data_IF_528436498048
#
_entry.id   IF_528436498048
#
_cell.length_a   1.000
_cell.length_b   1.000
_cell.length_c   1.000
_cell.angle_alpha   90.00
_cell.angle_beta   90.00
_cell.angle_gamma   90.00
#
_symmetry.space_group_name_H-M   'P 1'
#
loop_
_entity.id
_entity.type
_entity.pdbx_description
1 polymer ?
#
# COMPACT_ATOMS: atom_id res chain seq x y z
N UNK A 1 -5.92 13.59 11.29
CA UNK A 1 -6.15 14.18 10.26
C UNK A 1 -5.78 14.17 9.15
N UNK A 2 -6.16 13.84 9.90
CA UNK A 2 -5.51 14.48 8.69
C UNK A 2 -6.37 14.15 8.58
N UNK A 3 -6.32 13.63 9.31
CA UNK A 3 -6.00 13.78 8.30
C UNK A 3 -7.20 13.89 8.36
N UNK A 4 -6.61 13.04 9.47
CA UNK A 4 -7.35 13.35 8.72
C UNK A 4 -7.64 14.09 8.19
N UNK A 5 -7.51 13.84 8.53
CA UNK A 5 -7.02 14.54 7.84
C UNK A 5 -7.31 14.44 6.95
N UNK A 6 -7.19 13.83 7.75
CA UNK A 6 -7.62 14.10 6.78
C UNK A 6 -8.25 13.59 6.80
N UNK A 7 -8.03 13.08 7.79
CA UNK A 7 -8.11 12.71 6.93
C UNK A 7 -8.85 13.31 6.96
N UNK A 8 -8.09 12.92 8.00
CA UNK A 8 -8.86 13.18 6.97
C UNK A 8 -8.32 13.72 7.15
N UNK A 9 -8.19 14.05 7.74
CA UNK A 9 -8.06 14.25 7.00
C UNK A 9 -8.32 14.58 6.65
N UNK A 10 -8.36 13.79 7.39
CA UNK A 10 -8.19 14.54 6.71
C UNK A 10 -8.87 14.55 6.63
N UNK A 11 -9.20 14.15 7.58
CA UNK A 11 -9.12 14.07 7.67
C UNK A 11 -10.26 14.97 7.68
N UNK A 12 -9.58 14.68 7.79
CA UNK A 12 -9.14 15.43 7.16
C UNK A 12 -9.96 15.80 7.73
N UNK A 13 -9.88 16.27 7.52
CA UNK A 13 -10.20 16.93 7.03
C UNK A 13 -10.75 16.77 6.19
N UNK A 14 -11.02 16.93 6.63
CA UNK A 14 -11.27 16.98 6.31
C UNK A 14 -12.25 16.91 6.29
N UNK A 15 -12.39 16.60 6.98
CA UNK A 15 -12.70 16.29 6.41
C UNK A 15 -13.18 16.32 6.52
N UNK A 16 -13.67 16.59 7.53
CA UNK A 16 -13.92 16.81 7.14
C UNK A 16 -14.52 17.34 6.63
N UNK A 17 -14.56 17.69 7.38
CA UNK A 17 -15.66 17.89 6.48
C UNK A 17 -16.40 18.20 6.11
N UNK A 18 -17.05 17.26 6.62
CA UNK A 18 -17.23 17.49 6.13
C UNK A 18 -17.63 17.23 5.63
N UNK A 19 -18.25 17.28 6.07
CA UNK A 19 -18.30 17.00 5.05
C UNK A 19 -18.75 16.34 4.94
N UNK A 20 -18.93 16.22 5.12
CA UNK A 20 -19.27 15.57 4.49
C UNK A 20 -18.86 15.34 4.04
N UNK A 21 -19.71 15.29 4.17
CA UNK A 21 -18.97 14.88 3.59
C UNK A 21 -19.00 14.95 3.02
N UNK A 22 -18.99 14.40 3.21
CA UNK A 22 -18.29 14.41 2.13
C UNK A 22 -18.17 14.28 1.81
N UNK A 23 -18.05 13.83 2.25
CA UNK A 23 -17.10 13.90 1.72
C UNK A 23 -16.88 13.19 0.93
N UNK A 24 -17.25 13.12 0.63
CA UNK A 24 -16.86 13.27 0.36
C UNK A 24 -16.37 12.80 -0.23
N UNK A 25 -16.46 12.88 -0.14
CA UNK A 25 -15.69 12.59 -0.91
C UNK A 25 -15.21 13.04 -1.82
N UNK A 26 -14.38 12.76 -1.59
CA UNK A 26 -13.88 12.54 -1.83
C UNK A 26 -13.30 12.18 -2.05
N UNK A 27 -13.36 11.80 -2.44
CA UNK A 27 -13.32 10.97 -2.72
C UNK A 27 -12.18 10.61 -2.77
N UNK A 28 -12.22 9.80 -1.87
CA UNK A 28 -10.96 8.82 -1.72
C UNK A 28 -10.66 7.82 -2.36
N UNK A 29 -9.90 7.52 -2.59
CA UNK A 29 -9.29 6.14 -3.01
C UNK A 29 -10.10 5.02 -2.65
N UNK A 30 -10.69 4.35 -3.86
CA UNK A 30 -11.27 3.00 -3.12
C UNK A 30 -10.95 1.64 -3.67
N UNK A 31 -11.01 0.78 -3.08
CA UNK A 31 -9.90 -0.36 -3.42
C UNK A 31 -10.82 -0.98 -4.56
N UNK A 32 -10.04 -1.61 -5.63
CA UNK A 32 -11.25 -2.13 -6.56
C UNK A 32 -11.00 -4.27 -6.07
N UNK A 33 -10.04 -4.54 -5.18
CA UNK A 33 -9.64 -5.79 -5.01
C UNK A 33 -9.81 -6.25 -3.47
N UNK A 34 -10.18 -7.13 -3.01
CA UNK A 34 -9.90 -7.44 -1.51
C UNK A 34 -8.54 -7.46 -1.11
N UNK A 35 -8.43 -7.67 -0.16
CA UNK A 35 -7.04 -7.50 0.42
C UNK A 35 -7.09 -8.62 1.47
N UNK A 36 -6.03 -9.46 1.73
CA UNK A 36 -5.70 -10.70 2.72
C UNK A 36 -4.46 -10.28 3.54
N UNK A 37 -4.57 -10.69 4.90
CA UNK A 37 -3.56 -10.50 5.23
C UNK A 37 -2.30 -11.64 5.00
N UNK A 38 -1.16 -10.54 4.95
CA UNK A 38 0.14 -11.31 5.07
C UNK A 38 1.32 -10.19 5.45
N UNK A 39 2.40 -10.83 6.42
CA UNK A 39 3.11 -10.27 7.35
C UNK A 39 4.79 -10.50 6.58
N UNK A 40 5.09 -9.98 5.63
CA UNK A 40 6.25 -10.11 5.29
C UNK A 40 7.35 -8.93 5.03
N UNK A 41 9.32 -9.35 5.04
CA UNK A 41 9.55 -8.01 5.44
C UNK A 41 9.11 -7.24 3.98
N UNK A 42 9.63 -6.15 3.96
CA UNK A 42 9.19 -5.36 2.62
C UNK A 42 10.54 -3.94 3.02
N UNK A 43 11.07 -3.97 1.63
CA UNK A 43 12.38 -3.07 1.53
C UNK A 43 11.67 -1.41 0.51
N UNK A 44 11.76 -0.65 0.34
CA UNK A 44 11.10 0.38 -0.16
C UNK A 44 12.48 1.43 -0.50
N UNK A 45 12.40 1.73 -1.51
CA UNK A 45 13.20 2.81 -2.13
C UNK A 45 12.41 4.22 -2.70
N UNK A 46 13.09 5.16 -1.93
CA UNK A 46 12.54 6.76 -2.57
C UNK A 46 13.35 7.56 -3.12
N UNK A 47 13.13 8.19 -4.23
CA UNK A 47 14.15 8.89 -4.86
C UNK A 47 13.68 10.73 -4.71
N UNK A 48 14.34 11.37 -3.50
CA UNK A 48 14.09 12.67 -3.27
C UNK A 48 15.54 13.37 -3.68
N UNK A 49 15.02 14.29 -4.53
CA UNK A 49 16.34 15.40 -4.45
C UNK A 49 17.73 14.95 -4.97
N UNK A 50 17.42 13.89 -5.76
CA UNK A 50 18.72 13.16 -6.87
C UNK A 50 19.20 12.30 -5.94
N UNK A 51 18.66 12.18 -4.33
CA UNK A 51 19.35 10.87 -3.51
C UNK A 51 17.90 9.67 -3.39
N UNK A 52 18.58 8.77 -3.06
CA UNK A 52 17.77 7.38 -2.97
C UNK A 52 17.94 7.86 -1.56
N UNK A 53 16.27 7.35 -0.69
CA UNK A 53 16.46 6.72 0.86
C UNK A 53 15.70 5.88 0.68
N UNK A 54 16.58 4.95 1.22
CA UNK A 54 16.33 3.67 1.85
C UNK A 54 15.30 3.26 3.37
N UNK A 55 13.93 2.68 3.10
CA UNK A 55 12.72 2.62 4.09
C UNK A 55 12.62 0.44 4.32
N UNK A 56 12.83 0.56 5.35
CA UNK A 56 12.10 -1.37 5.36
C UNK A 56 10.91 -0.86 6.43
N UNK A 57 10.03 -2.26 6.75
CA UNK A 57 9.10 -2.46 7.09
C UNK A 57 8.41 -3.39 7.07
N UNK A 58 7.30 -3.98 7.58
CA UNK A 58 6.65 -5.34 7.32
C UNK A 58 5.06 -5.00 7.17
N UNK A 59 4.50 -5.72 5.87
CA UNK A 59 3.59 -6.03 5.25
C UNK A 59 2.08 -6.33 6.12
N UNK A 60 1.24 -5.85 6.11
CA UNK A 60 0.19 -6.13 6.46
C UNK A 60 -1.06 -7.05 6.45
N UNK A 61 -1.09 -6.73 5.01
CA UNK A 61 -2.11 -6.72 3.84
C UNK A 61 -1.43 -7.10 2.19
N UNK A 62 -1.89 -7.92 1.42
CA UNK A 62 -1.79 -7.86 -0.08
C UNK A 62 -3.08 -7.95 -0.68
N UNK A 63 -3.26 -7.54 -1.97
CA UNK A 63 -4.40 -7.26 -2.87
C UNK A 63 -3.48 -7.49 -4.41
N UNK A 64 -4.53 -7.83 -5.75
CA UNK A 64 -3.95 -7.55 -6.40
C UNK A 64 -3.81 -6.25 -7.05
N UNK A 65 -3.83 -5.05 -6.52
CA UNK A 65 -3.78 -4.17 -6.90
C UNK A 65 -2.67 -3.21 -6.04
N UNK A 66 -2.82 -3.71 -4.99
CA UNK A 66 -1.47 -2.87 -3.77
C UNK A 66 -1.18 -3.73 -2.67
N UNK A 67 -0.93 -2.89 -1.55
CA UNK A 67 -0.45 -4.04 -0.09
C UNK A 67 -0.22 -2.46 0.47
N UNK A 68 -0.45 -3.37 1.81
CA UNK A 68 -0.70 -1.70 3.02
C UNK A 68 1.03 -2.73 4.02
N UNK A 69 0.88 -1.76 4.69
CA UNK A 69 2.42 -2.08 5.23
C UNK A 69 2.73 -0.93 6.87
N UNK A 70 3.61 -1.01 7.52
CA UNK A 70 4.10 -0.14 8.32
C UNK A 70 5.58 0.11 7.76
N UNK A 71 5.98 1.22 7.96
CA UNK A 71 6.88 1.59 7.57
C UNK A 71 8.00 2.29 8.59
N UNK A 72 9.66 2.09 8.50
CA UNK A 72 10.56 2.62 9.55
C UNK A 72 10.77 4.57 9.44
N UNK A 73 10.56 4.64 8.11
CA UNK A 73 10.81 5.97 8.24
C UNK A 73 9.29 7.08 7.31
N UNK A 74 9.59 8.03 6.37
CA UNK A 74 8.25 9.33 6.63
C UNK A 74 8.03 9.29 4.89
N UNK A 75 6.86 8.83 4.41
CA UNK A 75 6.38 9.00 3.01
C UNK A 75 5.05 9.87 3.00
N UNK A 76 4.73 10.54 2.01
CA UNK A 76 3.94 11.29 1.78
C UNK A 76 3.02 10.66 0.69
N UNK A 77 1.71 10.91 0.95
CA UNK A 77 0.57 10.33 -0.13
C UNK A 77 1.33 11.07 -1.81
N UNK A 78 1.08 10.48 -2.79
CA UNK A 78 1.21 10.82 -3.95
C UNK A 78 3.04 10.23 -4.13
N UNK A 79 3.98 10.09 -3.33
CA UNK A 79 5.04 9.95 -3.48
C UNK A 79 5.17 8.51 -4.33
N UNK A 80 6.09 8.19 -4.85
CA UNK A 80 5.85 6.85 -6.30
C UNK A 80 7.11 6.52 -4.98
N UNK A 81 7.69 4.82 -5.15
CA UNK A 81 8.64 4.14 -4.33
C UNK A 81 8.79 2.93 -5.51
N UNK A 82 10.03 2.69 -5.44
CA UNK A 82 10.17 1.07 -5.67
C UNK A 82 10.34 0.34 -4.70
N UNK A 83 9.46 -0.72 -4.56
CA UNK A 83 9.48 -2.32 -3.19
C UNK A 83 10.20 -3.39 -4.00
N UNK A 84 10.53 -3.86 -2.74
CA UNK A 84 10.86 -5.19 -3.08
C UNK A 84 9.97 -6.58 -1.72
N UNK A 85 9.26 -7.11 -2.11
CA UNK A 85 9.29 -8.04 -0.77
C UNK A 85 9.25 -9.48 -1.31
N UNK A 86 9.30 -10.66 -0.24
CA UNK A 86 9.18 -12.26 -1.03
C UNK A 86 7.56 -12.34 -1.11
N UNK A 87 7.16 -12.99 -2.12
CA UNK A 87 5.98 -13.42 -2.07
C UNK A 87 6.11 -14.98 -1.85
N UNK A 88 5.36 -15.63 -0.93
CA UNK A 88 5.03 -16.89 -1.17
C UNK A 88 5.02 -17.77 -2.28
N UNK A 89 5.02 -18.90 -2.29
CA UNK A 89 5.06 -19.53 -3.60
C UNK A 89 6.10 -18.98 -4.75
N UNK A 90 6.57 -18.24 -4.63
CA UNK A 90 7.78 -17.45 -5.53
C UNK A 90 9.45 -17.60 -5.08
N UNK A 91 10.28 -18.44 -6.08
CA UNK A 91 11.65 -18.43 -5.77
C UNK A 91 12.65 -17.06 -5.61
N UNK A 92 11.47 -15.98 -6.54
CA UNK A 92 12.05 -15.02 -6.35
C UNK A 92 11.12 -13.53 -5.45
N UNK A 93 11.81 -13.03 -5.26
CA UNK A 93 11.07 -11.31 -4.47
C UNK A 93 10.75 -10.63 -5.53
N UNK A 94 9.30 -10.22 -5.38
CA UNK A 94 8.42 -9.12 -6.27
C UNK A 94 9.14 -7.61 -5.79
N UNK A 95 9.77 -7.01 -7.15
CA UNK A 95 9.79 -5.58 -7.63
C UNK A 95 9.00 -4.89 -8.08
N UNK A 96 8.44 -4.42 -7.59
CA UNK A 96 7.66 -3.57 -8.26
C UNK A 96 7.00 -1.86 -7.97
N UNK A 97 6.43 -1.31 -8.77
CA UNK A 97 7.02 0.52 -8.43
C UNK A 97 5.63 0.45 -7.65
N UNK A 98 5.28 1.79 -6.54
CA UNK A 98 3.84 1.80 -6.18
C UNK A 98 3.89 3.18 -5.55
N UNK A 99 2.72 3.59 -5.53
CA UNK A 99 2.41 4.95 -5.16
C UNK A 99 1.85 4.78 -3.52
N UNK A 100 2.09 6.00 -2.74
CA UNK A 100 1.11 5.97 -1.65
C UNK A 100 0.00 6.60 -1.89
N UNK A 101 -0.83 6.15 -1.43
CA UNK A 101 -2.63 6.40 -1.37
C UNK A 101 -2.73 7.02 -0.08
N UNK A 102 -2.45 6.73 1.21
CA UNK A 102 -2.79 6.97 2.22
C UNK A 102 -1.64 6.82 3.59
N UNK A 103 -1.63 7.15 4.38
CA UNK A 103 -0.94 7.43 5.20
C UNK A 103 -1.92 7.33 6.49
N UNK A 104 -1.22 6.39 8.05
CA UNK A 104 -2.07 6.66 8.76
C UNK A 104 -1.09 6.24 10.10
N UNK A 105 -0.46 7.16 10.85
CA UNK A 105 0.79 7.13 11.20
C UNK A 105 2.18 6.54 10.66
N UNK A 106 2.48 5.27 10.94
CA UNK A 106 3.54 4.78 10.23
C UNK A 106 2.88 3.41 9.69
N UNK A 107 1.18 3.17 9.31
CA UNK A 107 1.29 2.86 8.37
C UNK A 107 1.06 3.09 7.15
N UNK A 108 1.28 2.33 5.93
CA UNK A 108 0.76 3.39 4.54
C UNK A 108 0.04 2.20 3.61
N UNK A 109 -0.62 3.12 2.89
CA UNK A 109 -1.68 2.08 1.75
C UNK A 109 -0.84 2.45 0.60
N UNK A 110 -0.26 1.20 -0.12
CA UNK A 110 0.35 1.21 -1.63
C UNK A 110 -0.63 0.84 -3.16
N UNK A 111 -0.68 1.34 -3.77
CA UNK A 111 -1.43 1.02 -4.97
C UNK A 111 0.25 0.39 -5.81
N UNK A 112 -0.14 -0.62 -6.83
CA UNK A 112 1.29 -1.22 -7.51
C UNK A 112 1.08 -0.52 -8.95
N UNK A 113 2.17 0.09 -9.65
CA UNK A 113 2.25 1.00 -10.64
C UNK A 113 2.85 -0.02 -11.68
N UNK A 114 1.71 -0.28 -13.04
CA UNK A 114 1.91 -1.36 -14.37
C UNK A 114 3.04 -2.73 -13.76
N UNK A 115 2.46 -3.63 -12.52
CA UNK A 115 3.14 -4.50 -12.71
C UNK A 115 3.07 -5.20 -13.94
N UNK A 116 4.09 -6.22 -14.10
CA UNK A 116 4.20 -7.29 -15.31
C UNK A 116 2.71 -7.94 -15.57
N UNK A 117 2.62 -8.60 -16.61
CA UNK A 117 2.04 -9.81 -16.90
C UNK A 117 2.34 -10.88 -15.84
N UNK A 118 3.86 -11.00 -16.02
CA UNK A 118 4.23 -12.24 -14.47
C UNK A 118 3.68 -11.81 -13.56
N UNK A 119 4.18 -10.49 -12.71
CA UNK A 119 3.99 -10.05 -11.59
C UNK A 119 2.51 -9.82 -11.29
N UNK A 120 1.52 -10.15 -12.34
CA UNK A 120 0.19 -10.29 -12.13
C UNK A 120 -0.62 -11.57 -11.78
N UNK A 121 -0.07 -12.51 -12.40
CA UNK A 121 0.07 -13.59 -12.18
C UNK A 121 0.32 -14.03 -11.05
N UNK A 122 1.51 -13.88 -10.73
CA UNK A 122 2.17 -14.19 -8.77
C UNK A 122 1.61 -13.56 -8.30
N UNK A 123 0.82 -12.65 -8.81
CA UNK A 123 -0.01 -11.94 -7.48
C UNK A 123 -1.23 -12.71 -7.42
N UNK A 124 -1.52 -12.98 -8.38
CA UNK A 124 -2.79 -13.72 -8.42
C UNK A 124 -3.06 -15.19 -7.87
N UNK A 125 -1.81 -15.79 -8.09
CA UNK A 125 -1.87 -17.15 -7.44
C UNK A 125 -1.64 -16.79 -5.65
N UNK A 126 -1.24 -15.67 -5.20
CA UNK A 126 -0.74 -15.43 -3.84
C UNK A 126 -2.61 -15.32 -3.50
N UNK A 127 -2.79 -14.42 -3.98
CA UNK A 127 -4.20 -13.80 -2.74
C UNK A 127 -5.04 -14.99 -3.15
N UNK A 128 -5.08 -15.46 -4.45
CA UNK A 128 -6.02 -17.23 -4.21
C UNK A 128 -5.93 -18.27 -2.92
N UNK A 129 -3.83 -17.76 -2.58
CA UNK A 129 -4.00 -18.99 -1.72
C UNK A 129 -3.87 -18.49 -0.49
N UNK A 130 -3.48 -17.12 0.08
CA UNK A 130 -4.34 -16.44 0.94
C UNK A 130 -6.03 -16.29 1.78
N UNK A 131 -6.58 -16.29 0.46
CA UNK A 131 -8.25 -16.03 0.23
C UNK A 131 -8.61 -17.65 0.84
N UNK A 132 -7.77 -18.60 0.56
CA UNK A 132 -8.36 -20.05 0.30
C UNK A 132 -7.79 -20.88 2.25
N UNK A 133 -6.98 -20.10 2.22
CA UNK A 133 -6.54 -20.70 3.62
C UNK A 133 -5.26 -19.94 4.47
N UNK A 134 -4.64 -19.23 3.93
CA UNK A 134 -3.47 -18.76 4.52
C UNK A 134 -4.87 -17.34 5.43
N UNK A 135 -5.29 -16.98 4.80
CA UNK A 135 -6.06 -15.81 5.38
C UNK A 135 -6.77 -15.90 7.03
N UNK A 136 -7.05 -17.21 7.24
CA UNK A 136 -8.19 -17.88 8.29
C UNK A 136 -6.61 -18.36 9.08
N UNK A 137 -5.77 -18.08 8.97
CA UNK A 137 -5.02 -18.72 10.29
C UNK A 137 -4.00 -17.34 10.86
#
# INVERSE_FOLDING_TARGET
>A
MLALRRILQQINEKDMNGTAPQRKKTAPYTRRYPRFPMDVRMDVQVFRAGTVTYLWGRSTELGLDGIGATLTGDLDPGEVVSMEFPLPLSPYPLKVRAIVRYRIGLHYGFEFLTPTPEQRSSLDRVCQMLAAGGGAS
#
